data_IF_237313052732
#
_entry.id   IF_237313052732
#
_cell.length_a   1.000
_cell.length_b   1.000
_cell.length_c   1.000
_cell.angle_alpha   90.00
_cell.angle_beta   90.00
_cell.angle_gamma   90.00
#
_symmetry.space_group_name_H-M   'P 1'
#
loop_
_entity.id
_entity.type
_entity.pdbx_description
1 polymer ?
#
# COMPACT_ATOMS: atom_id res chain seq x y z
N UNK A 1 -45.36 34.07 44.41
CA UNK A 1 -46.07 32.92 42.74
C UNK A 1 -44.59 32.64 42.27
N UNK A 2 -44.39 31.05 42.10
CA UNK A 2 -43.12 30.84 41.39
C UNK A 2 -43.96 30.51 40.20
N UNK A 3 -43.90 30.59 39.21
CA UNK A 3 -44.31 30.40 37.90
C UNK A 3 -43.86 29.17 37.33
N UNK A 4 -43.78 27.62 37.68
CA UNK A 4 -42.57 26.74 36.86
C UNK A 4 -42.75 26.47 35.32
N UNK A 5 -41.92 26.56 34.96
CA UNK A 5 -41.64 27.22 33.32
C UNK A 5 -42.53 25.91 32.72
N UNK A 6 -43.34 25.94 31.61
CA UNK A 6 -43.62 25.20 30.97
C UNK A 6 -42.79 23.94 30.75
N UNK A 7 -43.12 22.44 30.46
CA UNK A 7 -42.62 21.38 30.03
C UNK A 7 -42.70 21.45 28.69
N UNK A 8 -41.30 21.36 28.39
CA UNK A 8 -40.79 21.58 26.57
C UNK A 8 -41.81 20.48 26.07
N UNK A 9 -42.13 20.74 25.03
CA UNK A 9 -42.76 19.77 23.77
C UNK A 9 -41.95 19.03 22.63
N UNK A 10 -40.87 17.97 23.88
CA UNK A 10 -40.03 17.07 23.06
C UNK A 10 -40.93 15.95 22.22
N UNK A 11 -40.31 16.26 20.86
CA UNK A 11 -41.38 15.57 20.00
C UNK A 11 -40.75 14.11 20.10
N UNK A 12 -40.91 12.79 20.49
CA UNK A 12 -40.23 11.59 20.23
C UNK A 12 -39.54 10.96 19.03
N UNK A 13 -39.83 11.99 17.87
CA UNK A 13 -39.55 11.65 16.37
C UNK A 13 -37.99 12.26 16.34
N UNK A 14 -37.78 13.16 17.10
CA UNK A 14 -36.43 13.94 16.77
C UNK A 14 -34.74 13.25 17.94
N UNK A 15 -35.68 12.06 18.81
CA UNK A 15 -34.57 10.94 19.11
C UNK A 15 -33.82 10.04 18.66
N UNK A 16 -34.15 9.34 17.65
CA UNK A 16 -33.44 8.87 16.66
C UNK A 16 -32.58 9.68 15.59
N UNK A 17 -31.27 9.83 15.96
CA UNK A 17 -30.47 10.53 15.19
C UNK A 17 -29.88 9.49 13.99
N UNK A 18 -29.96 9.63 12.61
CA UNK A 18 -29.81 8.56 11.34
C UNK A 18 -28.32 8.31 11.76
N UNK A 19 -28.28 7.23 11.46
CA UNK A 19 -27.15 6.71 11.03
C UNK A 19 -26.04 6.61 9.73
N UNK A 20 -25.20 6.54 9.85
CA UNK A 20 -24.34 6.17 8.32
C UNK A 20 -24.11 5.14 8.04
N UNK A 21 -24.95 4.22 6.47
CA UNK A 21 -24.54 2.90 6.50
C UNK A 21 -23.15 2.85 6.08
N UNK A 22 -22.47 3.88 6.04
CA UNK A 22 -20.69 3.27 5.54
C UNK A 22 -20.29 3.31 6.60
N UNK A 23 -20.11 4.11 7.89
CA UNK A 23 -19.29 4.27 8.96
C UNK A 23 -19.66 4.06 10.15
N UNK A 24 -21.37 3.88 10.03
CA UNK A 24 -22.06 3.91 11.25
C UNK A 24 -22.16 4.79 12.27
N UNK A 25 -21.43 6.06 12.07
CA UNK A 25 -21.76 6.97 12.62
C UNK A 25 -23.10 7.55 12.42
N UNK A 26 -23.05 8.35 13.95
CA UNK A 26 -24.45 8.89 13.34
C UNK A 26 -24.40 10.40 12.52
N UNK A 27 -24.96 10.59 11.29
CA UNK A 27 -25.22 11.23 10.43
C UNK A 27 -26.11 12.70 10.67
N UNK A 28 -25.18 13.80 10.11
CA UNK A 28 -25.82 15.34 10.37
C UNK A 28 -27.06 15.54 9.18
N UNK A 29 -26.96 14.57 7.72
CA UNK A 29 -27.69 14.81 6.84
C UNK A 29 -28.93 14.36 7.41
N UNK A 30 -29.84 14.87 6.59
CA UNK A 30 -31.65 14.43 6.23
C UNK A 30 -31.26 12.88 6.23
N UNK A 31 -30.83 13.01 4.67
CA UNK A 31 -30.63 11.11 4.23
C UNK A 31 -30.13 10.08 5.15
N UNK A 32 -29.45 10.66 6.29
CA UNK A 32 -28.60 9.62 7.34
C UNK A 32 -27.40 9.25 6.54
N UNK A 33 -26.85 9.63 5.23
CA UNK A 33 -25.72 9.42 4.87
C UNK A 33 -24.28 10.46 5.26
N UNK A 34 -23.43 10.85 5.33
CA UNK A 34 -22.13 11.81 5.64
C UNK A 34 -21.83 12.38 4.28
N UNK A 35 -22.23 13.00 3.60
CA UNK A 35 -21.68 13.90 2.37
C UNK A 35 -20.00 13.30 2.16
N UNK A 36 -19.25 13.65 2.73
CA UNK A 36 -18.11 12.41 2.31
C UNK A 36 -18.40 11.10 1.92
N UNK A 37 -18.79 10.50 2.75
CA UNK A 37 -19.35 8.69 2.60
C UNK A 37 -20.28 9.08 1.22
N UNK A 38 -21.16 9.87 1.07
CA UNK A 38 -21.96 9.72 0.12
C UNK A 38 -21.02 9.88 -1.37
N UNK A 39 -19.97 10.81 -1.30
CA UNK A 39 -19.18 11.14 -2.37
C UNK A 39 -17.77 9.77 -2.65
N UNK A 40 -17.53 9.25 -1.76
CA UNK A 40 -17.20 7.78 -1.43
C UNK A 40 -17.61 6.93 -2.27
N UNK A 41 -18.76 6.38 -1.76
CA UNK A 41 -19.57 5.60 -2.50
C UNK A 41 -20.00 5.71 -3.99
N UNK A 42 -19.95 7.09 -4.27
CA UNK A 42 -20.38 7.32 -5.86
C UNK A 42 -18.92 6.81 -6.65
N UNK A 43 -17.87 7.18 -5.84
CA UNK A 43 -16.59 7.41 -6.45
C UNK A 43 -16.29 5.93 -6.62
N UNK A 44 -16.27 4.94 -5.73
CA UNK A 44 -15.78 3.55 -5.65
C UNK A 44 -15.99 3.03 -6.54
N UNK A 45 -16.41 2.98 -7.63
CA UNK A 45 -16.96 2.23 -9.49
C UNK A 45 -15.36 3.18 -10.69
N UNK A 46 -15.09 4.28 -10.21
CA UNK A 46 -14.37 4.99 -10.76
C UNK A 46 -13.11 4.75 -10.28
N UNK A 47 -12.61 4.82 -8.90
CA UNK A 47 -11.60 4.15 -8.64
C UNK A 47 -11.24 3.05 -8.21
N UNK A 48 -12.33 1.75 -8.49
CA UNK A 48 -12.20 0.33 -9.10
C UNK A 48 -11.54 0.52 -10.26
N UNK A 49 -12.24 0.97 -11.16
CA UNK A 49 -11.55 0.85 -12.77
C UNK A 49 -10.27 1.37 -12.54
N UNK A 50 -9.90 2.75 -12.29
CA UNK A 50 -8.15 3.46 -12.13
C UNK A 50 -7.31 2.29 -11.90
N UNK A 51 -7.94 2.13 -10.57
CA UNK A 51 -6.62 0.72 -9.92
C UNK A 51 -6.17 -0.51 -10.48
N UNK A 52 -7.51 -1.23 -11.48
CA UNK A 52 -7.47 -2.53 -12.47
C UNK A 52 -6.26 -1.46 -13.50
N UNK A 53 -6.91 -0.51 -13.68
CA UNK A 53 -5.35 0.27 -15.06
C UNK A 53 -4.50 -0.20 -14.47
N UNK A 54 -4.14 0.81 -13.49
CA UNK A 54 -2.68 0.84 -12.96
C UNK A 54 -1.84 -0.72 -12.31
N UNK A 55 -2.73 -1.09 -12.34
CA UNK A 55 -2.36 -2.49 -12.16
C UNK A 55 -1.77 -3.28 -12.88
N UNK A 56 -2.09 -3.02 -14.49
CA UNK A 56 -2.27 -4.10 -15.15
C UNK A 56 -0.91 -2.90 -15.82
N UNK A 57 -0.61 -1.63 -16.00
CA UNK A 57 0.35 -1.35 -16.33
C UNK A 57 1.66 -1.54 -15.57
N UNK A 58 1.53 -2.00 -14.17
CA UNK A 58 2.38 -2.25 -13.61
C UNK A 58 2.90 -3.81 -13.79
N UNK A 59 2.38 -4.43 -13.97
CA UNK A 59 2.55 -6.13 -14.33
C UNK A 59 3.20 -5.99 -15.44
N UNK A 60 2.99 -4.70 -16.76
CA UNK A 60 3.42 -5.31 -17.95
C UNK A 60 5.00 -4.44 -17.60
N UNK A 61 5.40 -3.23 -16.90
CA UNK A 61 6.35 -2.99 -16.47
C UNK A 61 7.50 -3.99 -15.61
N UNK A 62 6.86 -4.61 -14.91
CA UNK A 62 7.79 -5.76 -14.07
C UNK A 62 8.22 -6.81 -14.66
N UNK A 63 6.82 -6.91 -16.15
CA UNK A 63 7.38 -8.15 -16.74
C UNK A 63 8.43 -7.59 -17.98
N UNK A 64 8.75 -6.62 -18.56
CA UNK A 64 9.78 -5.94 -19.46
C UNK A 64 11.06 -6.05 -18.37
N UNK A 65 11.28 -5.38 -17.19
CA UNK A 65 11.87 -5.17 -16.62
C UNK A 65 12.97 -6.62 -16.28
N UNK A 66 12.06 -7.85 -15.88
CA UNK A 66 12.97 -9.07 -15.81
C UNK A 66 13.20 -9.56 -16.76
N UNK A 67 12.94 -9.59 -18.64
CA UNK A 67 13.15 -9.99 -18.96
C UNK A 67 14.75 -9.24 -20.04
N UNK A 68 14.95 -7.78 -19.34
CA UNK A 68 16.08 -6.95 -19.82
C UNK A 68 17.32 -6.74 -19.19
N UNK A 69 17.41 -7.59 -18.27
CA UNK A 69 18.57 -7.52 -17.28
C UNK A 69 19.46 -8.32 -16.87
N UNK A 70 20.61 -9.06 -17.32
CA UNK A 70 21.13 -10.13 -15.99
C UNK A 70 21.13 -9.36 -14.49
N UNK A 71 20.68 -10.27 -13.47
CA UNK A 71 21.11 -9.99 -12.12
C UNK A 71 22.50 -9.23 -12.16
N UNK A 72 22.59 -8.00 -11.91
CA UNK A 72 23.77 -7.35 -11.50
C UNK A 72 24.45 -7.60 -10.52
N UNK A 73 25.48 -8.53 -10.40
CA UNK A 73 26.31 -8.88 -8.95
C UNK A 73 26.10 -7.93 -8.09
N UNK A 74 25.44 -8.86 -6.92
CA UNK A 74 25.44 -7.70 -5.16
C UNK A 74 26.48 -7.26 -5.15
N UNK A 75 27.30 -6.04 -4.84
CA UNK A 75 28.41 -4.98 -4.47
C UNK A 75 29.10 -6.10 -3.48
N UNK A 76 28.38 -6.89 -2.77
CA UNK A 76 28.61 -7.71 -1.73
C UNK A 76 29.58 -9.18 -2.08
N UNK A 77 29.37 -9.88 -3.73
CA UNK A 77 29.83 -10.79 -4.59
C UNK A 77 30.50 -10.44 -5.24
N UNK A 78 31.54 -11.44 -5.72
CA UNK A 78 32.07 -12.29 -6.75
C UNK A 78 32.17 -12.81 -7.70
N UNK A 79 32.35 -13.08 -8.75
CA UNK A 79 32.30 -14.53 -9.60
C UNK A 79 33.64 -15.21 -9.88
N UNK A 80 34.05 -16.35 -9.43
CA UNK A 80 35.38 -17.35 -9.45
C UNK A 80 35.42 -17.25 -11.13
N UNK A 81 36.83 -16.55 -11.46
CA UNK A 81 36.87 -16.84 -12.86
C UNK A 81 37.01 -18.13 -13.67
N UNK A 82 37.27 -19.42 -12.70
CA UNK A 82 37.27 -20.82 -13.03
C UNK A 82 35.93 -21.18 -12.85
N UNK A 83 34.99 -21.32 -12.06
CA UNK A 83 33.81 -21.82 -12.10
C UNK A 83 32.73 -21.11 -12.27
N UNK A 84 32.83 -19.70 -12.50
CA UNK A 84 31.69 -18.16 -12.60
C UNK A 84 30.74 -18.65 -11.00
N UNK A 85 31.08 -19.42 -10.05
CA UNK A 85 30.12 -19.48 -8.71
C UNK A 85 30.08 -18.01 -8.43
N UNK A 86 28.85 -17.64 -7.97
CA UNK A 86 28.80 -16.34 -7.00
C UNK A 86 29.03 -16.72 -5.97
N UNK A 87 30.38 -15.74 -5.15
CA UNK A 87 30.90 -15.97 -3.86
C UNK A 87 30.47 -14.43 -3.31
N UNK A 88 30.82 -14.47 -2.23
CA UNK A 88 30.75 -13.31 -1.10
C UNK A 88 32.34 -12.44 -1.25
N UNK A 89 32.36 -11.30 -1.60
CA UNK A 89 33.44 -10.73 -1.40
C UNK A 89 35.04 -11.03 -0.45
N UNK A 90 34.06 -11.40 0.69
CA UNK A 90 35.17 -11.56 1.51
C UNK A 90 36.06 -12.85 1.84
N UNK A 91 35.13 -13.93 0.66
CA UNK A 91 35.86 -15.33 0.79
C UNK A 91 37.04 -15.41 -0.27
N UNK A 92 38.06 -15.89 0.60
CA UNK A 92 39.59 -16.06 -0.19
C UNK A 92 40.56 -16.98 -1.28
N UNK A 93 39.13 -17.77 -1.12
CA UNK A 93 38.83 -19.22 -1.92
C UNK A 93 37.54 -19.89 -2.14
N UNK A 94 37.36 -20.59 -3.55
CA UNK A 94 36.45 -20.93 -3.85
C UNK A 94 36.67 -22.08 -4.12
N UNK A 95 35.77 -23.33 -4.14
CA UNK A 95 35.45 -24.43 -3.85
C UNK A 95 36.12 -25.46 -4.78
N UNK A 96 36.27 -24.71 -5.91
CA UNK A 96 36.90 -24.94 -7.36
C UNK A 96 38.64 -24.84 -6.74
N UNK A 97 38.98 -24.81 -5.93
CA UNK A 97 40.58 -24.24 -5.43
C UNK A 97 40.73 -22.97 -5.94
N UNK A 98 40.01 -22.51 -6.13
CA UNK A 98 41.09 -20.79 -6.70
C UNK A 98 40.93 -19.96 -5.71
N UNK A 99 42.06 -19.27 -5.46
CA UNK A 99 42.49 -18.50 -4.37
C UNK A 99 42.26 -17.09 -5.18
N UNK A 100 41.96 -15.87 -4.61
CA UNK A 100 41.49 -14.99 -4.89
C UNK A 100 42.78 -13.96 -3.91
N UNK A 101 44.09 -13.45 -4.86
CA UNK A 101 44.74 -12.95 -4.51
C UNK A 101 43.76 -11.20 -4.00
N UNK A 102 44.49 -10.78 -2.88
CA UNK A 102 43.81 -9.52 -2.33
C UNK A 102 44.02 -8.54 -3.32
N UNK A 103 43.74 -8.17 -4.31
CA UNK A 103 44.56 -7.15 -5.39
C UNK A 103 44.27 -5.49 -4.51
N UNK A 104 45.80 -5.32 -4.97
CA UNK A 104 46.53 -4.13 -3.78
C UNK A 104 45.22 -2.40 -4.26
N UNK A 105 45.57 -1.91 -2.61
CA UNK A 105 44.98 -0.70 -2.56
C UNK A 105 45.91 0.41 -3.08
N UNK A 106 45.45 1.03 -4.50
CA UNK A 106 46.11 1.74 -5.33
C UNK A 106 44.98 3.30 -4.88
#
# INVERSE_FOLDING_TARGET
MSAKKPVPLTIPELERRPVCSVCGKVSYSRGGIHPQCAEEQADAVRIGRLKEARKAENAAVKAATVKAKPEPLSRWHKLCPKCRKKLHVRKLSCDCGHRFSQTEEK
#
